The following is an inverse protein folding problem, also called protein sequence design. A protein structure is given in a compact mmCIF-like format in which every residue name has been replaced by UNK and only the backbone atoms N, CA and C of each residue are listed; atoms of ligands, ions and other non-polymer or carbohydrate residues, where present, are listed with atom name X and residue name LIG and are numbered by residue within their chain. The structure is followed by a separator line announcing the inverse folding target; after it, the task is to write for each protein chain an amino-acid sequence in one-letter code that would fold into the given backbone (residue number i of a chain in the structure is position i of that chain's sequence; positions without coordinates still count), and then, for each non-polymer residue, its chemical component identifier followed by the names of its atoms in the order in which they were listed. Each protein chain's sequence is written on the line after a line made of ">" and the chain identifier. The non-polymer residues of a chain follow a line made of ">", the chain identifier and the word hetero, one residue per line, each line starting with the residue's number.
data_IF_823004942453
#
_entry.id   IF_823004942453
#
_cell.length_a   1.000
_cell.length_b   1.000
_cell.length_c   1.000
_cell.angle_alpha   90.00
_cell.angle_beta   90.00
_cell.angle_gamma   90.00
#
_symmetry.space_group_name_H-M   'P 1'
#
loop_
_entity.id
_entity.type
_entity.pdbx_description
1 polymer ?
#
# COMPACT_ATOMS: atom_id res chain seq x y z
N UNK A 1 -8.71 -11.48 -5.96
CA UNK A 1 -7.71 -11.12 -5.33
C UNK A 1 -7.82 -9.52 -4.57
N UNK A 2 -7.44 -9.48 -3.22
CA UNK A 2 -7.62 -7.61 -2.77
C UNK A 2 -5.78 -7.23 -3.14
N UNK A 3 -6.17 -6.17 -3.61
CA UNK A 3 -5.40 -4.76 -3.76
C UNK A 3 -5.15 -3.79 -2.34
N UNK A 4 -4.53 -3.60 -1.93
CA UNK A 4 -4.08 -3.12 -0.53
C UNK A 4 -2.65 -2.17 -0.99
N UNK A 5 -3.50 -0.47 -0.47
CA UNK A 5 -2.84 0.86 -0.88
C UNK A 5 -2.49 1.21 0.63
N UNK A 6 -1.27 1.06 1.05
CA UNK A 6 -1.32 1.80 2.73
C UNK A 6 -0.73 3.16 2.50
N UNK A 7 -0.61 4.04 3.39
CA UNK A 7 -0.25 5.17 3.73
C UNK A 7 1.30 5.16 3.51
N UNK A 8 1.64 6.31 2.45
CA UNK A 8 3.21 6.30 2.05
C UNK A 8 3.67 7.02 3.96
N UNK A 9 4.91 6.26 4.51
CA UNK A 9 5.33 6.43 5.63
C UNK A 9 6.57 7.43 5.16
N UNK A 10 7.71 7.39 4.58
CA UNK A 10 8.53 8.50 4.03
C UNK A 10 7.97 10.03 3.89
N UNK A 11 9.20 10.76 4.73
CA UNK A 11 9.23 11.69 4.89
C UNK A 11 8.76 12.57 3.32
N UNK A 12 8.31 13.56 3.76
CA UNK A 12 8.20 14.37 2.12
C UNK A 12 7.53 13.76 1.13
N UNK A 13 7.09 12.69 1.13
CA UNK A 13 6.15 11.83 0.46
C UNK A 13 4.67 12.38 0.60
N UNK A 14 3.96 12.85 -0.80
CA UNK A 14 2.67 13.32 -0.74
C UNK A 14 1.98 12.54 -1.79
N UNK A 15 2.56 11.69 -2.62
CA UNK A 15 1.74 10.64 -2.96
C UNK A 15 0.87 9.35 -2.83
N UNK A 16 0.37 9.05 -3.46
CA UNK A 16 -0.46 7.73 -3.18
C UNK A 16 -0.56 6.86 -4.04
N UNK A 17 -0.43 5.75 -4.41
CA UNK A 17 -0.24 4.68 -5.52
C UNK A 17 -1.56 4.15 -5.99
N UNK A 18 -2.50 4.58 -5.93
CA UNK A 18 -4.00 4.78 -6.51
C UNK A 18 -4.78 5.64 -6.64
N UNK A 19 -5.05 6.57 -7.18
CA UNK A 19 -6.22 7.36 -7.16
C UNK A 19 -7.72 6.78 -7.26
N UNK A 20 -8.52 7.38 -6.68
CA UNK A 20 -10.10 7.00 -6.73
C UNK A 20 -10.59 6.35 -7.96
N UNK A 21 -10.19 7.10 -9.03
CA UNK A 21 -10.28 7.05 -10.65
C UNK A 21 -9.76 5.77 -11.18
N UNK A 22 -8.58 5.43 -10.54
CA UNK A 22 -7.89 4.18 -10.82
C UNK A 22 -7.97 2.67 -9.93
N UNK A 23 -8.74 3.06 -8.53
CA UNK A 23 -9.16 1.78 -8.04
C UNK A 23 -10.33 1.78 -8.90
N UNK A 24 -11.84 2.58 -8.97
CA UNK A 24 -12.61 2.32 -9.97
C UNK A 24 -12.27 0.93 -10.72
N UNK A 25 -11.04 1.23 -11.91
CA UNK A 25 -11.00 0.80 -13.38
C UNK A 25 -9.97 -0.45 -12.79
N UNK A 26 -9.63 -1.21 -11.59
CA UNK A 26 -9.08 -1.96 -10.57
C UNK A 26 -10.61 -2.75 -10.23
N UNK A 27 -11.39 -2.08 -9.77
CA UNK A 27 -12.73 -3.34 -9.20
C UNK A 27 -13.51 -3.50 -10.62
N UNK A 28 -13.59 -2.57 -11.93
CA UNK A 28 -14.10 -3.06 -12.93
C UNK A 28 -13.21 -4.66 -13.40
N UNK A 29 -12.12 -4.19 -13.14
CA UNK A 29 -11.34 -5.52 -13.67
C UNK A 29 -11.54 -6.93 -12.78
N UNK A 30 -12.46 -6.85 -11.71
CA UNK A 30 -12.83 -8.07 -10.72
C UNK A 30 -11.58 -8.02 -9.36
N UNK A 31 -11.29 -7.06 -9.38
CA UNK A 31 -10.16 -6.71 -8.19
C UNK A 31 -11.39 -5.96 -6.60
N UNK A 32 -10.69 -6.59 -5.75
CA UNK A 32 -11.12 -5.85 -4.64
C UNK A 32 -10.29 -4.77 -3.97
N UNK A 33 -10.33 -3.77 -4.10
CA UNK A 33 -9.41 -2.59 -3.60
C UNK A 33 -9.78 -1.90 -2.07
N UNK A 34 -8.49 -1.38 -1.75
CA UNK A 34 -8.35 -1.51 -0.11
C UNK A 34 -7.45 -0.85 0.43
N UNK A 35 -7.63 0.82 0.78
CA UNK A 35 -6.83 1.87 0.96
C UNK A 35 -6.83 1.84 2.81
N UNK A 36 -5.75 2.29 2.67
CA UNK A 36 -5.73 2.91 4.39
C UNK A 36 -6.47 3.96 4.63
N UNK A 37 -6.96 4.62 5.63
CA UNK A 37 -7.25 5.52 6.38
C UNK A 37 -6.68 6.77 5.99
N UNK A 38 -7.20 7.77 5.50
CA UNK A 38 -5.88 8.87 5.03
C UNK A 38 -4.67 8.86 4.37
N UNK A 39 -4.81 8.03 3.31
CA UNK A 39 -3.32 7.44 2.50
C UNK A 39 -3.63 8.37 1.57
N UNK A 40 -4.80 8.90 1.08
CA UNK A 40 -5.03 9.65 -0.05
C UNK A 40 -4.57 11.36 0.27
N UNK A 41 -4.88 11.98 1.99
CA UNK A 41 -4.89 13.16 2.01
C UNK A 41 -4.36 14.12 1.51
N UNK A 42 -2.50 13.82 1.37
CA UNK A 42 -1.97 14.54 0.60
C UNK A 42 -1.93 14.60 -0.78
N UNK A 43 -1.97 13.55 -1.49
CA UNK A 43 -2.52 13.91 -2.66
C UNK A 43 -3.92 14.19 -3.03
N UNK A 44 -4.66 14.89 -2.30
CA UNK A 44 -5.74 15.42 -2.34
C UNK A 44 -6.78 14.67 -2.70
N UNK A 45 -6.96 13.33 -1.75
CA UNK A 45 -8.11 12.22 -2.37
C UNK A 45 -8.41 11.97 -0.96
N UNK A 46 -9.66 12.51 -0.21
CA UNK A 46 -10.40 12.09 0.79
C UNK A 46 -10.75 10.13 0.82
N UNK A 47 -11.00 10.13 1.79
CA UNK A 47 -10.98 8.74 1.92
C UNK A 47 -12.74 8.52 1.80
N UNK A 48 -13.67 9.47 1.85
CA UNK A 48 -14.89 9.67 0.93
C UNK A 48 -14.89 9.32 -0.26
N UNK A 49 -14.26 10.20 -0.92
CA UNK A 49 -14.10 10.08 -2.88
C UNK A 49 -13.48 8.26 -2.81
N UNK A 50 -12.70 7.88 -2.10
CA UNK A 50 -12.42 6.43 -1.93
C UNK A 50 -13.82 5.80 -1.77
N UNK A 51 -14.12 5.85 -0.81
CA UNK A 51 -15.64 5.05 -0.74
C UNK A 51 -16.80 5.31 -1.89
N UNK A 52 -16.78 6.28 -2.42
CA UNK A 52 -17.55 6.90 -3.51
C UNK A 52 -17.06 6.30 -4.63
N UNK A 53 -15.82 5.43 -5.11
CA UNK A 53 -15.31 4.76 -6.08
C UNK A 53 -15.45 2.78 -5.81
N UNK A 54 -15.99 2.56 -4.76
CA UNK A 54 -16.55 1.59 -4.00
C UNK A 54 -15.71 0.34 -3.31
N UNK A 55 -14.21 1.65 -2.52
CA UNK A 55 -12.63 1.10 -2.31
C UNK A 55 -13.20 0.91 -0.57
N UNK A 56 -12.73 -0.09 0.07
CA UNK A 56 -12.97 -0.07 1.04
C UNK A 56 -11.40 0.51 1.95
N UNK A 57 -12.03 1.11 2.95
CA UNK A 57 -11.25 1.86 3.55
C UNK A 57 -11.02 1.19 4.97
N UNK A 58 -9.80 0.82 5.50
CA UNK A 58 -8.82 0.16 6.33
C UNK A 58 -8.58 1.29 7.63
N UNK A 59 -8.67 1.41 9.01
CA UNK A 59 -7.99 1.96 9.74
C UNK A 59 -6.98 0.95 10.68
N UNK A 60 -7.16 -0.43 10.53
CA UNK A 60 -5.97 -0.81 10.63
C UNK A 60 -5.12 -1.51 9.45
N UNK A 61 -3.85 -0.58 9.81
CA UNK A 61 -2.98 -1.06 8.40
C UNK A 61 -2.23 -2.56 8.72
N UNK A 62 -2.12 -3.06 9.51
CA UNK A 62 -1.67 -4.32 9.64
C UNK A 62 -2.68 -5.24 9.31
N UNK A 63 -4.04 -4.43 9.39
CA UNK A 63 -5.00 -5.54 8.86
C UNK A 63 -4.96 -5.59 7.16
N UNK A 64 -4.78 -4.65 6.91
CA UNK A 64 -4.35 -4.08 5.44
C UNK A 64 -3.67 -4.63 4.56
N UNK A 65 -2.70 -4.92 5.05
CA UNK A 65 -1.38 -5.54 4.74
C UNK A 65 -1.24 -7.17 4.79
N UNK A 66 -1.98 -7.66 5.92
CA UNK A 66 -2.14 -9.29 6.00
C UNK A 66 -3.44 -9.89 5.19
N UNK A 67 -4.41 -8.41 4.60
CA UNK A 67 -5.51 -9.38 3.84
C UNK A 67 -4.96 -9.22 2.15
N UNK A 68 -4.17 -8.34 1.65
CA UNK A 68 -3.49 -8.10 0.95
C UNK A 68 -2.89 -8.96 -0.17
N UNK A 69 -3.69 -9.27 -1.21
CA UNK A 69 -2.90 -10.19 -2.49
C UNK A 69 -1.75 -10.03 -2.61
N UNK A 70 -2.36 -8.54 -3.11
CA UNK A 70 -1.05 -7.54 -4.11
C UNK A 70 -0.93 -6.07 -3.34
N UNK A 71 0.42 -5.69 -2.81
CA UNK A 71 0.39 -4.57 -2.07
C UNK A 71 1.07 -3.63 -2.95
N UNK A 72 0.26 -2.41 -3.19
CA UNK A 72 0.81 -1.23 -4.10
C UNK A 72 1.19 -0.12 -3.04
N UNK A 73 2.75 0.38 -3.47
CA UNK A 73 2.98 1.47 -2.56
C UNK A 73 3.80 2.04 -3.83
N UNK A 74 4.26 3.73 -3.71
CA UNK A 74 5.18 4.68 -4.48
C UNK A 74 6.53 4.26 -4.31
N UNK A 75 6.90 4.24 -3.10
CA UNK A 75 8.09 3.87 -2.75
C UNK A 75 8.35 2.87 -1.86
N UNK A 76 9.66 2.43 -2.28
CA UNK A 76 9.77 0.15 -1.33
C UNK A 76 9.83 0.86 -0.06
N UNK A 77 9.12 -0.37 0.74
CA UNK A 77 8.54 -0.42 2.14
C UNK A 77 9.91 -0.24 3.17
N UNK A 78 9.74 0.96 4.09
CA UNK A 78 10.64 1.23 4.70
C UNK A 78 9.98 0.74 6.67
N UNK A 79 11.22 1.69 7.33
CA UNK A 79 10.42 1.44 8.78
C UNK A 79 9.21 2.44 9.02
N UNK A 80 8.11 1.94 9.35
CA UNK A 80 7.10 2.31 9.99
C UNK A 80 6.95 3.61 11.12
N UNK A 81 6.66 4.23 10.71
CA UNK A 81 7.39 5.51 12.06
C UNK A 81 6.14 5.16 13.33
N UNK A 82 5.22 4.43 13.48
CA UNK A 82 4.21 4.58 14.39
C UNK A 82 4.26 2.64 14.64
N UNK A 83 4.20 1.89 13.44
CA UNK A 83 4.84 0.81 14.20
C UNK A 83 5.79 0.08 14.75
N UNK A 84 7.06 0.59 14.52
CA UNK A 84 8.43 0.03 14.76
C UNK A 84 8.54 -1.20 14.36
N UNK A 85 8.08 -1.37 12.94
CA UNK A 85 8.15 -2.47 12.36
C UNK A 85 9.00 -2.08 11.09
N UNK A 86 9.29 -2.90 10.13
CA UNK A 86 9.57 -2.64 8.59
C UNK A 86 8.60 -2.81 7.81
N UNK A 87 8.36 -1.97 6.94
CA UNK A 87 6.95 -2.79 6.03
C UNK A 87 6.94 -4.03 5.33
N UNK A 88 8.12 -4.23 4.84
CA UNK A 88 8.29 -5.62 4.47
C UNK A 88 7.69 -6.39 5.01
N UNK A 89 7.80 -6.70 6.48
CA UNK A 89 7.67 -7.37 7.22
C UNK A 89 6.18 -8.41 7.68
N UNK A 90 5.37 -6.86 7.21
CA UNK A 90 3.91 -6.80 7.15
C UNK A 90 3.52 -7.57 5.72
N UNK A 91 4.48 -7.83 4.93
CA UNK A 91 4.02 -8.53 3.98
C UNK A 91 4.04 -10.04 3.99
N UNK A 92 2.81 -10.57 3.69
CA UNK A 92 2.07 -12.12 3.41
C UNK A 92 2.91 -12.87 2.68
N UNK A 93 3.35 -14.23 3.12
CA UNK A 93 3.70 -15.00 2.74
C UNK A 93 2.92 -14.89 1.42
N UNK A 94 3.95 -15.46 0.22
CA UNK A 94 3.53 -15.47 -1.48
C UNK A 94 2.22 -14.14 -1.80
N UNK A 95 2.88 -13.07 -1.01
CA UNK A 95 1.80 -11.90 -1.10
C UNK A 95 3.23 -10.87 -2.61
N UNK A 96 2.21 -10.18 -3.32
CA UNK A 96 3.42 -9.56 -4.60
C UNK A 96 3.70 -8.13 -3.85
N UNK A 97 4.81 -7.48 -4.06
CA UNK A 97 4.56 -5.92 -4.19
C UNK A 97 5.19 -5.03 -5.50
N UNK A 98 4.01 -4.30 -5.06
CA UNK A 98 4.03 -3.25 -6.58
C UNK A 98 5.01 -1.88 -5.68
N UNK A 99 6.33 -1.29 -6.10
CA UNK A 99 6.25 -0.13 -5.85
C UNK A 99 7.65 0.28 -6.58
N UNK A 100 8.59 1.11 -6.19
CA UNK A 100 10.00 1.49 -6.70
C UNK A 100 10.48 1.52 -5.44
N UNK A 101 11.67 -0.10 -5.86
CA UNK A 101 12.28 -0.78 -5.29
C UNK A 101 13.82 -0.64 -5.25
N UNK A 102 14.12 -0.08 -6.31
CA UNK A 102 15.85 0.43 -6.64
C UNK A 102 16.93 -0.97 -6.17
N UNK A 103 16.63 -1.82 -6.72
CA UNK A 103 17.36 -3.44 -6.19
C UNK A 103 18.70 -3.29 -6.07
N UNK A 104 19.59 -2.57 -6.98
CA UNK A 104 20.89 -2.45 -6.54
C UNK A 104 21.23 -1.45 -5.76
N UNK A 105 20.39 -1.05 -5.17
CA UNK A 105 20.51 0.17 -4.09
C UNK A 105 20.33 0.05 -2.35
N UNK A 106 19.27 -1.28 -2.76
CA UNK A 106 18.51 -1.47 -1.25
C UNK A 106 18.94 -3.00 -1.12
N UNK A 107 20.13 -3.45 -1.04
CA UNK A 107 20.42 -4.81 -0.61
C UNK A 107 19.62 -5.58 0.89
N UNK A 108 19.59 -4.69 1.91
CA UNK A 108 18.86 -4.92 3.08
C UNK A 108 17.22 -5.14 2.66
N UNK A 109 16.78 -3.93 1.98
CA UNK A 109 14.93 -4.23 1.37
C UNK A 109 15.19 -5.44 1.19
N UNK A 110 16.32 -5.80 0.01
CA UNK A 110 15.89 -6.96 -0.89
C UNK A 110 16.26 -8.63 -0.03
N UNK A 111 17.03 -8.65 0.49
CA UNK A 111 17.34 -9.82 2.01
C UNK A 111 15.46 -9.80 2.39
N UNK A 112 15.26 -8.49 2.77
CA UNK A 112 13.77 -8.50 3.74
C UNK A 112 12.54 -9.62 3.34
N UNK A 113 12.66 -8.99 1.29
CA UNK A 113 11.81 -8.88 1.02
C UNK A 113 11.97 -10.78 0.25
N UNK A 114 12.61 -11.52 0.22
CA UNK A 114 13.51 -12.71 0.05
C UNK A 114 13.31 -13.79 1.52
N UNK A 115 13.09 -13.19 2.35
CA UNK A 115 12.50 -13.88 3.55
C UNK A 115 11.19 -14.18 3.60
N UNK A 116 9.95 -13.69 2.72
CA UNK A 116 8.69 -13.54 2.81
C UNK A 116 8.55 -14.46 1.73
#
# INVERSE_FOLDING_TARGET
>A
MKIGIPKEVHAAECRVAATPETAEQLIKLGYTVAVEAGAGDKAHFSDEAYREAGVEIYDDVKALWAESDIVMKVRGPEIHPALEIHEAELLREGGHLISFIWPAQNESLMQRLQAR
#
